data_IF_364152616181
#
_entry.id   IF_364152616181
#
_cell.length_a   1.000
_cell.length_b   1.000
_cell.length_c   1.000
_cell.angle_alpha   90.00
_cell.angle_beta   90.00
_cell.angle_gamma   90.00
#
_symmetry.space_group_name_H-M   'P 1'
#
loop_
_entity.id
_entity.type
_entity.pdbx_description
1 polymer ?
#
# COMPACT_ATOMS: atom_id res chain seq x y z
N UNK A 1 48.38 -14.04 -2.22
CA UNK A 1 47.03 -13.13 -2.26
C UNK A 1 45.73 -13.78 -1.45
N UNK A 2 45.01 -13.23 -0.60
CA UNK A 2 43.82 -13.37 0.01
C UNK A 2 42.88 -13.23 -0.54
N UNK A 3 42.22 -13.78 -1.25
CA UNK A 3 40.64 -13.49 -1.90
C UNK A 3 39.64 -12.49 -0.73
N UNK A 4 39.48 -11.84 -1.09
CA UNK A 4 38.41 -11.03 -0.55
C UNK A 4 37.54 -11.38 -0.77
N UNK A 5 37.29 -12.35 0.62
CA UNK A 5 35.21 -12.80 0.34
C UNK A 5 34.55 -11.18 0.60
N UNK A 6 33.50 -11.51 -0.44
CA UNK A 6 32.50 -10.77 -0.40
C UNK A 6 31.37 -11.61 0.60
N UNK A 7 30.78 -10.71 1.40
CA UNK A 7 29.41 -10.97 1.99
C UNK A 7 28.21 -10.05 1.73
N UNK A 8 26.51 -10.62 1.70
CA UNK A 8 25.34 -10.04 1.94
C UNK A 8 25.37 -9.61 2.70
N UNK A 9 24.18 -9.02 2.87
CA UNK A 9 23.54 -8.25 3.90
C UNK A 9 23.26 -9.01 5.12
N UNK A 10 23.44 -10.46 4.80
CA UNK A 10 22.37 -11.55 5.94
C UNK A 10 23.96 -12.34 6.20
N UNK A 11 25.33 -11.72 6.24
CA UNK A 11 26.47 -12.48 6.38
C UNK A 11 26.84 -13.46 5.73
N UNK A 12 26.09 -14.19 4.70
CA UNK A 12 26.52 -14.87 3.86
C UNK A 12 27.58 -14.67 2.49
N UNK A 13 28.58 -15.90 2.23
CA UNK A 13 29.25 -15.37 0.84
C UNK A 13 28.68 -15.35 -0.26
N UNK A 14 29.33 -14.37 -0.92
CA UNK A 14 27.94 -13.86 -2.39
C UNK A 14 29.34 -13.27 -3.29
N UNK A 15 29.19 -13.68 -4.33
CA UNK A 15 29.96 -13.09 -5.37
C UNK A 15 30.12 -11.09 -5.69
N UNK A 16 30.97 -10.59 -5.36
CA UNK A 16 31.33 -9.49 -5.65
C UNK A 16 30.43 -8.79 -6.52
N UNK A 17 30.51 -9.26 -7.87
CA UNK A 17 29.08 -8.48 -8.68
C UNK A 17 27.86 -8.66 -8.41
N UNK A 18 27.42 -9.73 -7.59
CA UNK A 18 25.96 -9.70 -7.10
C UNK A 18 25.93 -8.08 -5.73
N UNK A 19 26.92 -8.15 -4.78
CA UNK A 19 26.67 -6.89 -3.84
C UNK A 19 27.30 -6.07 -4.53
N UNK A 20 27.82 -5.44 -5.69
CA UNK A 20 27.86 -4.33 -6.42
C UNK A 20 26.68 -4.18 -6.91
N UNK A 21 25.96 -5.23 -7.46
CA UNK A 21 24.79 -4.53 -7.84
C UNK A 21 23.58 -4.12 -7.57
N UNK A 22 23.32 -4.61 -6.31
CA UNK A 22 22.29 -4.41 -4.87
C UNK A 22 22.68 -3.25 -4.53
N UNK A 23 23.86 -2.87 -4.04
CA UNK A 23 24.79 -1.30 -4.12
C UNK A 23 24.53 -0.13 -4.93
N UNK A 24 24.43 -0.63 -6.18
CA UNK A 24 24.61 -0.02 -7.46
C UNK A 24 22.50 0.60 -7.25
N UNK A 25 21.81 -0.21 -7.13
CA UNK A 25 20.68 -0.22 -7.18
C UNK A 25 19.91 0.61 -5.62
N UNK A 26 20.55 0.55 -4.63
CA UNK A 26 20.18 1.24 -3.47
C UNK A 26 20.60 2.70 -3.70
N UNK A 27 21.34 2.91 -4.40
CA UNK A 27 22.24 4.45 -4.64
C UNK A 27 20.91 4.58 -5.74
N UNK A 28 20.57 4.66 -6.77
CA UNK A 28 20.03 4.86 -7.75
C UNK A 28 18.33 5.08 -6.87
N UNK A 29 18.25 4.49 -6.01
CA UNK A 29 16.81 4.15 -5.29
C UNK A 29 16.99 5.87 -4.56
N UNK A 30 17.68 5.88 -3.91
CA UNK A 30 17.89 6.80 -3.16
C UNK A 30 18.37 8.39 -3.69
N UNK A 31 18.75 8.61 -4.99
CA UNK A 31 19.05 9.15 -5.56
C UNK A 31 17.84 9.80 -6.10
N UNK A 32 16.56 8.70 -7.06
CA UNK A 32 15.36 8.84 -7.58
C UNK A 32 14.66 9.76 -6.36
N UNK A 33 14.38 9.26 -4.65
CA UNK A 33 13.74 9.70 -3.64
C UNK A 33 13.88 11.22 -3.31
N UNK A 34 15.45 11.54 -3.43
CA UNK A 34 15.76 12.56 -3.30
C UNK A 34 15.27 13.82 -4.16
N UNK A 35 15.37 13.35 -5.80
CA UNK A 35 14.83 14.11 -6.83
C UNK A 35 13.27 13.95 -6.57
N UNK A 36 12.47 13.24 -6.13
CA UNK A 36 11.27 13.78 -6.08
C UNK A 36 10.98 14.28 -4.82
N UNK A 37 11.69 14.19 -4.04
CA UNK A 37 11.53 15.54 -2.97
C UNK A 37 11.18 16.72 -3.28
N UNK A 38 12.86 17.03 -3.97
CA UNK A 38 13.03 18.18 -4.65
C UNK A 38 12.07 18.52 -6.13
N UNK A 39 10.96 17.93 -6.00
CA UNK A 39 10.10 18.80 -8.01
C UNK A 39 9.05 19.06 -6.99
N UNK A 40 8.38 18.97 -5.94
CA UNK A 40 7.13 19.63 -5.52
C UNK A 40 7.50 20.67 -4.62
N UNK A 41 7.71 21.55 -4.82
CA UNK A 41 7.79 23.37 -4.36
C UNK A 41 6.83 24.33 -5.53
N UNK A 42 5.44 24.69 -4.80
CA UNK A 42 5.04 25.83 -5.39
C UNK A 42 4.13 25.55 -6.65
N UNK A 43 2.80 25.46 -6.36
CA UNK A 43 1.53 26.24 -5.85
C UNK A 43 -0.27 25.59 -6.48
N UNK A 44 -0.42 25.04 -4.71
CA UNK A 44 -1.74 25.80 -4.87
C UNK A 44 -2.55 25.66 -4.21
N UNK A 45 -3.26 27.10 -3.32
CA UNK A 45 -3.86 26.79 -2.56
C UNK A 45 -5.11 26.76 -2.29
N UNK A 46 -5.53 25.58 -2.76
CA UNK A 46 -6.87 25.07 -2.06
C UNK A 46 -7.16 23.75 -2.04
N UNK A 47 -6.53 22.75 -0.97
CA UNK A 47 -6.72 22.26 -0.01
C UNK A 47 -7.14 23.15 1.09
N UNK A 48 -8.30 23.73 0.95
CA UNK A 48 -8.99 23.86 2.32
C UNK A 48 -9.45 22.64 2.95
N UNK A 49 -9.47 22.61 4.29
CA UNK A 49 -10.56 21.39 4.85
C UNK A 49 -10.65 19.93 4.10
N UNK A 50 -9.87 19.43 3.50
CA UNK A 50 -10.31 17.59 3.51
C UNK A 50 -9.97 16.98 4.31
N UNK A 51 -10.97 17.05 5.14
CA UNK A 51 -11.23 16.33 6.60
C UNK A 51 -11.49 14.98 6.12
N UNK A 52 -10.66 14.25 6.23
CA UNK A 52 -10.46 12.67 5.83
C UNK A 52 -11.17 12.20 6.97
N UNK A 53 -12.48 10.95 6.37
CA UNK A 53 -12.77 10.50 7.23
C UNK A 53 -12.09 9.05 7.22
N UNK A 54 -11.96 7.96 8.61
CA UNK A 54 -11.58 7.18 8.95
C UNK A 54 -12.11 6.08 8.89
N UNK A 55 -12.36 4.81 8.59
CA UNK A 55 -13.11 3.35 9.14
C UNK A 55 -12.33 2.96 9.48
N UNK A 56 -12.93 2.80 11.05
CA UNK A 56 -12.47 1.49 12.44
C UNK A 56 -13.72 0.50 12.85
N UNK A 57 -13.48 -0.34 12.94
CA UNK A 57 -13.67 -1.52 13.13
C UNK A 57 -14.56 -1.23 14.63
N UNK A 58 -15.65 -1.31 14.82
CA UNK A 58 -16.90 -0.94 16.14
C UNK A 58 -16.30 -1.70 16.57
N UNK A 59 -16.43 -3.27 16.44
CA UNK A 59 -16.64 -4.14 17.15
C UNK A 59 -15.37 -4.25 18.11
N UNK A 60 -14.34 -4.50 17.23
CA UNK A 60 -12.75 -3.94 18.52
C UNK A 60 -12.61 -2.79 18.80
N UNK A 61 -13.39 -1.75 18.48
CA UNK A 61 -12.88 -0.38 19.37
C UNK A 61 -13.63 -0.18 20.43
N UNK A 62 -14.85 -0.76 20.33
CA UNK A 62 -15.77 -0.40 21.69
C UNK A 62 -15.44 -1.68 22.60
N UNK A 63 -14.48 -3.16 22.45
CA UNK A 63 -13.79 -3.82 23.53
C UNK A 63 -13.21 -2.94 24.11
N UNK A 64 -11.88 -2.04 23.11
CA UNK A 64 -10.59 -1.57 23.55
C UNK A 64 -11.31 0.05 24.42
N UNK A 65 -12.59 -0.33 24.20
CA UNK A 65 -13.08 1.34 24.73
C UNK A 65 -13.57 1.61 26.25
N UNK A 66 -12.86 0.64 27.23
CA UNK A 66 -12.61 0.02 28.71
C UNK A 66 -12.16 0.80 29.20
N UNK A 67 -11.63 1.51 30.40
CA UNK A 67 -11.08 1.96 31.29
C UNK A 67 -10.22 0.71 31.74
N UNK A 68 -9.35 1.07 31.72
CA UNK A 68 -8.57 -0.37 32.30
C UNK A 68 -8.11 -0.60 33.87
N UNK A 69 -8.69 0.34 34.73
CA UNK A 69 -8.81 0.39 36.08
C UNK A 69 -10.54 0.30 36.76
N UNK A 70 -11.13 0.95 36.20
CA UNK A 70 -12.75 0.55 36.87
C UNK A 70 -13.56 -0.08 35.81
N UNK A 71 -12.98 -0.47 34.45
CA UNK A 71 -13.94 -0.88 33.35
C UNK A 71 -15.36 0.08 33.03
N UNK A 72 -15.31 1.46 33.00
CA UNK A 72 -16.11 2.29 32.77
C UNK A 72 -15.78 2.33 31.34
N UNK A 73 -16.69 2.65 30.41
CA UNK A 73 -16.64 3.08 29.23
C UNK A 73 -15.67 4.63 28.92
N UNK A 74 -14.86 4.66 28.36
CA UNK A 74 -14.33 6.06 28.00
C UNK A 74 -15.40 6.59 27.11
N UNK A 75 -15.16 8.14 27.00
CA UNK A 75 -16.11 8.83 26.44
C UNK A 75 -15.19 8.96 25.03
N UNK A 76 -15.76 9.53 24.10
CA UNK A 76 -14.94 9.83 22.57
C UNK A 76 -14.72 11.23 22.52
N UNK A 77 -15.47 12.12 22.94
CA UNK A 77 -15.66 13.76 23.38
C UNK A 77 -14.87 13.98 24.23
N UNK A 78 -14.01 12.97 25.04
CA UNK A 78 -12.45 12.94 26.19
C UNK A 78 -11.41 13.10 25.51
N UNK A 79 -11.43 12.91 24.27
CA UNK A 79 -9.79 12.46 23.34
C UNK A 79 -8.78 13.28 23.53
N UNK A 80 -7.82 13.49 24.55
CA UNK A 80 -6.94 14.50 24.01
C UNK A 80 -6.26 14.96 23.43
N UNK A 81 -5.69 12.85 22.91
CA UNK A 81 -4.44 13.44 21.68
C UNK A 81 -4.71 11.94 20.64
N UNK A 82 -4.76 12.35 19.76
CA UNK A 82 -4.98 11.06 18.69
C UNK A 82 -3.25 10.73 17.85
N UNK A 83 -2.80 9.51 18.11
CA UNK A 83 -1.40 9.28 17.42
C UNK A 83 -1.76 8.33 16.19
N UNK A 84 -1.65 8.09 14.78
CA UNK A 84 -1.20 7.47 13.89
C UNK A 84 0.26 6.38 14.14
N UNK A 85 0.03 4.99 13.90
CA UNK A 85 1.16 4.07 13.94
C UNK A 85 0.41 3.39 12.68
N UNK A 86 1.37 3.37 11.86
CA UNK A 86 1.30 2.27 10.03
C UNK A 86 -0.73 2.70 10.19
N UNK A 87 -1.17 1.81 10.18
CA UNK A 87 -2.51 1.59 9.75
C UNK A 87 -3.84 1.58 10.91
N UNK A 88 -3.02 2.23 12.42
CA UNK A 88 -4.15 2.05 13.18
C UNK A 88 -3.74 3.66 14.21
N UNK A 89 -5.13 3.84 14.92
CA UNK A 89 -5.18 5.21 15.53
C UNK A 89 -5.15 4.95 17.01
N UNK A 90 -4.26 5.41 17.59
CA UNK A 90 -4.31 5.31 19.07
C UNK A 90 -5.01 6.57 19.93
N UNK A 91 -6.02 6.19 20.19
CA UNK A 91 -6.78 7.68 20.78
C UNK A 91 -5.96 7.58 22.75
N UNK A 92 -5.89 8.64 22.97
CA UNK A 92 -5.78 9.26 24.35
C UNK A 92 -6.89 9.78 25.14
N UNK A 93 -7.43 9.09 26.15
CA UNK A 93 -8.65 9.38 26.77
C UNK A 93 -8.65 9.17 28.32
N UNK A 94 -8.94 10.32 28.62
CA UNK A 94 -9.18 10.43 30.65
C UNK A 94 -10.97 9.88 30.93
N UNK A 95 -10.35 8.54 31.82
CA UNK A 95 -12.01 8.31 32.40
C UNK A 95 -12.01 9.42 33.19
N UNK A 96 -13.21 9.47 33.00
CA UNK A 96 -14.17 10.66 34.12
C UNK A 96 -14.29 9.77 35.43
N UNK A 97 -14.43 8.73 35.74
CA UNK A 97 -14.33 8.06 37.32
C UNK A 97 -12.99 8.18 37.80
N UNK A 98 -12.48 7.83 37.56
CA UNK A 98 -10.81 7.24 37.97
C UNK A 98 -9.65 8.26 37.63
N UNK A 99 -9.76 8.92 36.81
CA UNK A 99 -9.30 9.85 36.10
C UNK A 99 -7.98 9.83 35.44
N UNK A 100 -7.90 8.46 34.99
CA UNK A 100 -6.63 7.43 34.29
C UNK A 100 -6.54 7.64 32.78
N UNK A 101 -5.53 8.20 32.28
CA UNK A 101 -5.49 8.30 30.95
C UNK A 101 -5.44 6.75 30.35
N UNK A 102 -6.07 6.36 29.19
CA UNK A 102 -6.19 5.43 29.05
C UNK A 102 -5.88 4.95 26.94
N UNK A 103 -5.25 4.60 26.72
CA UNK A 103 -4.25 4.40 25.27
C UNK A 103 -5.70 3.41 24.34
N UNK A 104 -6.44 3.65 23.66
CA UNK A 104 -7.33 2.82 23.10
C UNK A 104 -7.15 2.88 21.58
N UNK A 105 -6.73 1.77 21.13
CA UNK A 105 -6.12 1.60 20.16
C UNK A 105 -7.37 1.23 19.35
N UNK A 106 -7.35 0.95 17.88
CA UNK A 106 -8.36 1.09 16.59
C UNK A 106 -7.82 -0.47 16.26
N UNK A 107 -6.89 -1.04 16.65
CA UNK A 107 -5.91 -2.41 15.63
C UNK A 107 -6.28 -3.44 16.77
N UNK A 108 -6.75 -4.88 16.11
CA UNK A 108 -6.85 -6.25 16.74
C UNK A 108 -5.07 -6.62 17.08
N UNK A 109 -5.56 -6.53 18.42
CA UNK A 109 -4.01 -7.33 18.90
C UNK A 109 -3.42 -8.45 17.97
N UNK A 110 -2.26 -8.75 18.12
CA UNK A 110 -1.21 -9.30 17.38
C UNK A 110 -1.44 -10.85 17.82
N UNK A 111 -2.56 -10.99 18.81
CA UNK A 111 -2.33 -12.23 19.08
C UNK A 111 -3.81 -12.72 18.62
N UNK A 112 -4.57 -12.25 18.38
CA UNK A 112 -5.81 -12.11 17.53
C UNK A 112 -6.08 -11.78 16.07
N UNK A 113 -4.96 -12.88 15.99
CA UNK A 113 -4.85 -12.86 14.12
C UNK A 113 -6.15 -14.52 13.72
N UNK A 114 -7.09 -13.85 13.55
CA UNK A 114 -7.84 -15.17 12.89
C UNK A 114 -7.66 -15.33 11.49
N UNK A 115 -6.20 -16.42 11.20
CA UNK A 115 -5.44 -16.56 9.84
C UNK A 115 -6.80 -17.13 9.10
N UNK A 116 -8.39 -17.21 9.07
CA UNK A 116 -9.47 -17.84 8.28
C UNK A 116 -9.86 -16.39 7.70
N UNK A 117 -9.71 -15.51 8.72
CA UNK A 117 -9.84 -13.91 7.93
C UNK A 117 -9.21 -12.90 6.94
N UNK A 118 -8.35 -13.05 6.68
CA UNK A 118 -7.12 -13.10 6.15
C UNK A 118 -7.37 -14.46 4.37
N UNK A 119 -7.90 -13.76 3.31
CA UNK A 119 -8.21 -14.56 2.21
C UNK A 119 -6.59 -15.00 1.88
N UNK A 120 -6.66 -16.13 1.71
CA UNK A 120 -5.27 -17.05 1.55
C UNK A 120 -4.21 -16.56 0.20
N UNK A 121 -4.71 -15.40 -0.37
CA UNK A 121 -4.06 -14.69 -1.47
C UNK A 121 -3.68 -13.41 -0.66
N UNK A 122 -2.37 -12.88 -1.18
CA UNK A 122 -1.47 -11.82 -0.99
C UNK A 122 -2.56 -10.49 -1.19
N UNK A 123 -2.22 -9.55 -0.72
CA UNK A 123 -2.90 -7.75 -0.53
C UNK A 123 -3.34 -7.59 -1.77
N UNK A 124 -2.64 -8.24 -2.93
CA UNK A 124 -3.50 -8.35 -4.30
C UNK A 124 -4.10 -8.48 -4.85
N UNK A 125 -4.60 -10.17 -3.97
CA UNK A 125 -5.72 -11.19 -4.29
C UNK A 125 -6.73 -10.21 -3.82
N UNK A 126 -6.66 -9.14 -2.66
CA UNK A 126 -8.14 -9.12 -2.24
C UNK A 126 -8.70 -7.60 -3.02
N UNK A 127 -7.75 -6.74 -4.22
CA UNK A 127 -7.95 -5.89 -4.89
C UNK A 127 -9.28 -6.66 -5.80
N UNK A 128 -9.38 -7.10 -6.32
CA UNK A 128 -10.85 -8.27 -7.12
C UNK A 128 -12.28 -8.11 -6.51
N UNK A 129 -11.88 -8.39 -5.30
CA UNK A 129 -13.43 -8.58 -4.38
C UNK A 129 -13.93 -7.02 -4.20
N UNK A 130 -12.73 -6.22 -3.94
CA UNK A 130 -13.02 -4.77 -3.19
C UNK A 130 -13.62 -4.33 -4.47
N UNK A 131 -13.13 -4.38 -5.36
CA UNK A 131 -13.13 -3.51 -7.27
C UNK A 131 -14.16 -4.23 -7.38
N UNK A 132 -15.05 -5.52 -7.46
CA UNK A 132 -16.59 -5.49 -7.85
C UNK A 132 -17.46 -4.75 -7.00
N UNK A 133 -17.39 -4.19 -5.70
CA UNK A 133 -18.49 -3.14 -4.81
C UNK A 133 -18.34 -1.96 -5.25
N UNK A 134 -17.28 -1.77 -5.81
CA UNK A 134 -17.13 0.12 -5.62
C UNK A 134 -16.32 0.47 -6.92
N UNK A 135 -16.64 1.57 -7.69
CA UNK A 135 -16.39 2.32 -8.90
C UNK A 135 -14.93 2.87 -8.70
N UNK A 136 -13.92 1.80 -8.59
CA UNK A 136 -12.61 1.66 -8.20
C UNK A 136 -11.65 2.42 -9.66
N UNK A 137 -11.20 3.48 -9.47
CA UNK A 137 -9.99 3.95 -10.37
C UNK A 137 -8.50 2.87 -9.93
N UNK A 138 -8.63 1.53 -10.00
CA UNK A 138 -8.04 0.13 -9.28
C UNK A 138 -6.58 0.31 -10.44
N UNK A 139 -5.93 -0.28 -10.15
CA UNK A 139 -4.50 -1.20 -10.62
C UNK A 139 -5.09 -1.89 -11.50
N UNK A 140 -4.12 -2.06 -12.76
CA UNK A 140 -4.36 -2.98 -14.12
C UNK A 140 -4.35 -4.38 -14.08
N UNK A 141 -4.80 -5.23 -13.07
CA UNK A 141 -4.77 -6.16 -12.81
C UNK A 141 -5.63 -6.96 -13.56
N UNK A 142 -5.81 -8.16 -14.16
CA UNK A 142 -6.23 -8.60 -15.49
C UNK A 142 -7.41 -9.36 -14.50
N UNK A 143 -7.31 -9.88 -13.53
CA UNK A 143 -8.54 -10.93 -12.19
C UNK A 143 -9.34 -9.67 -11.45
N UNK A 144 -9.03 -8.28 -11.64
CA UNK A 144 -9.63 -7.49 -11.03
C UNK A 144 -10.87 -7.13 -11.87
N UNK A 145 -10.65 -7.02 -13.31
CA UNK A 145 -11.25 -6.40 -14.10
C UNK A 145 -12.57 -7.51 -14.21
N UNK A 146 -11.70 -8.91 -14.54
CA UNK A 146 -12.75 -9.91 -14.90
C UNK A 146 -13.73 -9.84 -13.77
N UNK A 147 -13.21 -9.93 -12.52
CA UNK A 147 -14.25 -9.63 -11.31
C UNK A 147 -15.61 -8.73 -11.51
N UNK A 148 -14.95 -7.64 -11.93
CA UNK A 148 -15.83 -6.36 -11.95
C UNK A 148 -16.97 -6.78 -12.98
N UNK A 149 -16.21 -7.59 -14.37
CA UNK A 149 -16.97 -7.24 -15.32
C UNK A 149 -18.38 -8.50 -15.40
N UNK A 150 -17.85 -9.31 -13.89
CA UNK A 150 -18.36 -10.79 -14.12
C UNK A 150 -19.89 -9.67 -12.65
N UNK A 151 -19.41 -9.06 -12.31
CA UNK A 151 -20.60 -8.56 -10.81
C UNK A 151 -21.66 -7.44 -11.56
N UNK A 152 -21.29 -6.92 -13.14
CA UNK A 152 -21.61 -5.37 -13.50
C UNK A 152 -22.63 -6.19 -15.04
N UNK A 153 -23.67 -5.38 -15.02
CA UNK A 153 -24.36 -5.90 -16.52
C UNK A 153 -24.12 -5.04 -17.63
N UNK A 154 -22.91 -3.95 -17.00
CA UNK A 154 -23.27 -2.46 -17.86
C UNK A 154 -21.59 -2.83 -18.65
N UNK A 155 -21.22 -2.83 -19.85
CA UNK A 155 -19.70 -2.78 -20.56
C UNK A 155 -18.92 -1.84 -20.21
N UNK A 156 -18.11 -2.14 -19.00
CA UNK A 156 -16.60 -1.55 -18.32
C UNK A 156 -15.50 -1.75 -19.84
N UNK A 157 -14.95 -0.23 -19.98
CA UNK A 157 -14.54 -0.20 -20.79
C UNK A 157 -12.90 -0.13 -20.07
N UNK A 158 -12.07 -0.45 -20.32
CA UNK A 158 -10.74 -0.31 -19.64
C UNK A 158 -9.71 1.32 -20.55
N UNK A 159 -9.53 1.92 -19.46
CA UNK A 159 -8.68 3.07 -19.97
C UNK A 159 -7.33 2.81 -19.02
N UNK A 160 -6.01 2.33 -20.28
CA UNK A 160 -4.96 1.93 -19.93
C UNK A 160 -4.34 3.44 -19.02
N UNK A 161 -2.88 3.22 -18.19
CA UNK A 161 -2.24 4.02 -17.75
C UNK A 161 -1.61 4.13 -18.95
N UNK A 162 -1.27 5.80 -18.79
CA UNK A 162 -0.15 6.20 -20.14
C UNK A 162 1.20 5.10 -20.02
N UNK A 163 1.48 4.62 -19.33
CA UNK A 163 2.62 3.79 -19.33
C UNK A 163 2.87 2.69 -19.34
N UNK A 164 1.49 1.87 -19.63
CA UNK A 164 0.83 0.42 -20.00
C UNK A 164 1.00 1.12 -21.31
N UNK A 165 0.16 1.79 -21.58
CA UNK A 165 -0.04 1.86 -23.22
C UNK A 165 1.49 1.91 -24.33
N UNK A 166 2.19 2.85 -23.67
CA UNK A 166 3.61 2.35 -24.31
C UNK A 166 4.27 1.22 -24.49
N UNK A 167 4.28 0.69 -22.79
CA UNK A 167 4.64 -0.88 -22.99
C UNK A 167 3.60 -2.17 -24.19
N UNK A 168 2.49 -2.31 -23.85
CA UNK A 168 2.00 -2.54 -25.04
C UNK A 168 1.66 -2.28 -26.55
N UNK A 169 2.14 -0.77 -26.94
CA UNK A 169 2.10 -0.33 -28.19
C UNK A 169 3.79 -1.17 -28.37
N UNK A 170 5.13 -0.55 -27.65
CA UNK A 170 6.04 -1.78 -27.48
C UNK A 170 6.25 -2.56 -27.97
N UNK A 171 5.17 -3.80 -27.43
CA UNK A 171 5.12 -5.11 -27.70
C UNK A 171 4.81 -5.69 -29.11
N UNK A 172 3.91 -4.48 -29.62
CA UNK A 172 2.65 -5.03 -30.54
C UNK A 172 3.60 -4.60 -31.64
N UNK A 173 4.38 -3.40 -31.30
CA UNK A 173 5.59 -3.37 -32.75
C UNK A 173 6.44 -4.08 -32.65
N UNK A 174 6.98 -4.75 -31.69
CA UNK A 174 7.75 -5.94 -31.87
C UNK A 174 7.38 -7.37 -32.44
N UNK A 175 6.30 -7.49 -31.99
CA UNK A 175 5.34 -8.56 -32.39
C UNK A 175 4.87 -8.38 -33.88
N UNK A 176 5.19 -7.37 -34.71
CA UNK A 176 4.62 -6.87 -35.51
C UNK A 176 5.71 -7.18 -36.74
N UNK A 177 6.78 -6.70 -35.99
CA UNK A 177 8.43 -6.51 -36.72
C UNK A 177 8.92 -8.32 -36.78
N UNK A 178 8.28 -8.67 -35.93
CA UNK A 178 8.89 -10.36 -35.74
C UNK A 178 7.74 -10.60 -36.90
N UNK A 179 6.71 -10.89 -37.19
CA UNK A 179 5.83 -11.53 -38.14
C UNK A 179 6.59 -10.73 -39.69
N UNK A 180 6.95 -9.30 -39.79
CA UNK A 180 7.40 -8.95 -40.88
C UNK A 180 8.74 -8.60 -41.56
N UNK A 181 9.28 -10.10 -42.25
CA UNK A 181 10.94 -10.02 -42.32
C UNK A 181 11.36 -8.37 -43.11
N UNK A 182 10.37 -7.73 -43.30
CA UNK A 182 10.63 -6.07 -44.37
C UNK A 182 11.00 -5.78 -43.20
N UNK A 183 10.31 -5.12 -42.21
CA UNK A 183 10.35 -4.01 -41.39
C UNK A 183 12.03 -3.94 -40.53
N UNK A 184 12.57 -5.49 -40.74
CA UNK A 184 13.98 -5.44 -39.98
C UNK A 184 15.50 -5.29 -40.85
N UNK A 185 15.01 -4.47 -42.22
CA UNK A 185 15.74 -3.92 -42.80
C UNK A 185 16.31 -2.62 -41.99
N UNK A 186 17.61 -2.53 -41.78
CA UNK A 186 18.03 -1.26 -41.17
C UNK A 186 18.27 -0.83 -42.77
N UNK A 187 17.44 0.96 -42.77
CA UNK A 187 18.18 1.83 -44.03
C UNK A 187 19.22 2.15 -43.35
#
# INVERSE_FOLDING_TARGET
MCDKQYRNHKGRFAKKKNVDKVKKCLKAMTAAKVKEESSCSSTDSCISNLEGKRIIDIKVFSKNLKCKSCSNLLDLEKISKERVVAQASIFTISCEKCKIVNDVCTRHNKNDHDCRKNFEGSVKAMEADVGADFVVIGDEDSSTIAAIRKSNPNTIYKLADHGHLIKNIGKDLYDVAKSSKELKKKV
#
